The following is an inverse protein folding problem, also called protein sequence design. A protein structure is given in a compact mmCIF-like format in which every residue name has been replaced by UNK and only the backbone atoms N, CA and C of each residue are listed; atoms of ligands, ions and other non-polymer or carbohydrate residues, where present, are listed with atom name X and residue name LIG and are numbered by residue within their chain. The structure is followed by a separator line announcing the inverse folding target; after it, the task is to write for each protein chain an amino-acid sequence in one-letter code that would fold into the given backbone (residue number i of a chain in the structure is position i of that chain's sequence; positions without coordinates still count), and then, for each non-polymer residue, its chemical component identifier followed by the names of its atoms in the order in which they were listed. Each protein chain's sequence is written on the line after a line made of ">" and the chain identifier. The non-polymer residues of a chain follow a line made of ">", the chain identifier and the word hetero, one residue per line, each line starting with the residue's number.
data_IF_874742701793
#
_entry.id   IF_874742701793
#
_cell.length_a   1.000
_cell.length_b   1.000
_cell.length_c   1.000
_cell.angle_alpha   90.00
_cell.angle_beta   90.00
_cell.angle_gamma   90.00
#
_symmetry.space_group_name_H-M   'P 1'
#
loop_
_entity.id
_entity.type
_entity.pdbx_description
1 polymer ?
#
# COMPACT_ATOMS: atom_id res chain seq x y z
N UNK A 1 22.55 23.36 28.61
CA UNK A 1 23.04 22.04 27.72
C UNK A 1 21.98 21.25 26.80
N UNK A 2 21.60 21.01 25.60
CA UNK A 2 20.73 20.22 25.20
C UNK A 2 21.49 18.67 25.06
N UNK A 3 20.90 17.90 25.90
CA UNK A 3 21.17 16.24 25.47
C UNK A 3 20.81 15.94 24.80
N UNK A 4 21.50 15.38 23.09
CA UNK A 4 21.01 14.79 22.42
C UNK A 4 20.07 13.95 22.98
N UNK A 5 18.65 13.24 21.83
CA UNK A 5 18.10 12.15 21.94
C UNK A 5 18.74 10.68 22.03
N UNK A 6 19.14 10.21 22.97
CA UNK A 6 19.49 8.33 23.00
C UNK A 6 19.37 8.32 21.26
N UNK A 7 20.16 7.74 20.98
CA UNK A 7 20.21 6.77 19.23
C UNK A 7 19.03 5.98 19.38
N UNK A 8 18.53 5.35 20.56
CA UNK A 8 17.03 4.34 20.42
C UNK A 8 15.67 5.76 20.34
N UNK A 9 15.87 6.55 20.68
CA UNK A 9 14.81 7.73 21.33
C UNK A 9 14.72 8.11 19.44
N UNK A 10 15.79 9.12 19.09
CA UNK A 10 15.98 8.87 17.67
C UNK A 10 15.11 8.40 16.70
N UNK A 11 15.70 6.80 16.82
CA UNK A 11 15.16 6.03 15.77
C UNK A 11 13.40 5.51 16.34
N UNK A 12 13.24 5.58 17.24
CA UNK A 12 11.97 5.53 17.77
C UNK A 12 11.01 6.69 17.19
N UNK A 13 11.12 7.76 17.33
CA UNK A 13 10.99 9.42 16.81
C UNK A 13 10.68 9.16 15.41
N UNK A 14 12.08 9.17 14.70
CA UNK A 14 11.63 8.36 13.52
C UNK A 14 10.78 7.40 12.74
N UNK A 15 10.85 6.31 13.18
CA UNK A 15 10.17 5.31 12.67
C UNK A 15 8.35 5.85 12.82
N UNK A 16 8.03 6.48 14.01
CA UNK A 16 6.68 6.80 14.28
C UNK A 16 6.51 8.11 13.22
N UNK A 17 7.13 8.68 13.08
CA UNK A 17 6.99 10.32 11.67
C UNK A 17 6.79 9.49 10.80
N UNK A 18 7.99 8.27 9.86
CA UNK A 18 7.48 7.51 8.68
C UNK A 18 5.99 7.40 8.93
N UNK A 19 6.01 6.59 9.87
CA UNK A 19 4.04 5.62 9.72
C UNK A 19 3.11 6.48 9.88
N UNK A 20 3.72 7.88 10.42
CA UNK A 20 2.68 9.07 9.81
C UNK A 20 2.70 9.56 8.60
N UNK A 21 3.83 9.86 7.90
CA UNK A 21 3.62 10.01 6.63
C UNK A 21 3.01 9.24 5.94
N UNK A 22 3.51 7.99 5.94
CA UNK A 22 2.99 6.87 4.95
C UNK A 22 1.77 6.49 5.06
N UNK A 23 0.91 6.87 6.34
CA UNK A 23 -0.40 7.02 6.65
C UNK A 23 -1.15 7.84 5.63
N UNK A 24 -1.00 9.53 5.64
CA UNK A 24 -1.27 10.55 5.27
C UNK A 24 -0.91 10.52 3.65
N UNK A 25 0.01 9.48 3.55
CA UNK A 25 0.31 9.17 1.77
C UNK A 25 -0.66 8.19 1.23
N UNK A 26 -1.24 7.02 1.93
CA UNK A 26 -2.27 6.36 1.79
C UNK A 26 -3.61 6.81 1.97
N UNK A 27 -3.74 7.80 2.48
CA UNK A 27 -5.13 8.16 2.51
C UNK A 27 -5.00 9.07 1.20
N UNK A 28 -4.29 9.85 1.09
CA UNK A 28 -4.35 10.66 -0.49
C UNK A 28 -3.72 9.73 -2.00
N UNK A 29 -4.15 8.32 -1.44
CA UNK A 29 -3.72 7.61 -2.76
C UNK A 29 -4.79 7.63 -3.92
N UNK A 30 -4.65 8.24 -4.89
CA UNK A 30 -5.24 8.46 -6.22
C UNK A 30 -5.24 7.04 -7.27
N UNK A 31 -5.65 5.84 -6.53
CA UNK A 31 -6.04 4.34 -6.81
C UNK A 31 -5.83 4.22 -8.55
N UNK A 32 -6.82 5.30 -9.03
CA UNK A 32 -7.44 4.62 -10.45
C UNK A 32 -5.84 5.42 -11.16
N UNK A 33 -5.18 6.61 -10.99
CA UNK A 33 -4.22 7.11 -11.67
C UNK A 33 -3.20 6.22 -11.48
N UNK A 34 -3.03 5.31 -10.06
CA UNK A 34 -1.81 4.63 -9.84
C UNK A 34 -1.67 3.51 -10.69
N UNK A 35 -2.88 2.96 -10.50
CA UNK A 35 -2.78 1.52 -10.92
C UNK A 35 -3.06 1.80 -12.53
N UNK A 36 -3.30 2.27 -13.45
CA UNK A 36 -3.13 2.69 -14.72
C UNK A 36 -1.86 2.21 -15.22
N UNK A 37 -0.90 2.49 -14.38
CA UNK A 37 0.48 2.08 -14.77
C UNK A 37 0.70 0.74 -14.84
N UNK A 38 -0.39 -0.37 -14.48
CA UNK A 38 -0.23 -1.76 -14.33
C UNK A 38 -1.14 -2.24 -15.12
N UNK A 39 -0.21 -3.07 -16.05
CA UNK A 39 -1.05 -3.64 -17.54
C UNK A 39 -1.02 -5.09 -17.42
N UNK A 40 -1.15 -5.55 -16.19
CA UNK A 40 -2.00 -6.78 -16.14
C UNK A 40 -3.14 -6.47 -15.40
N UNK A 41 -3.31 -5.40 -14.91
CA UNK A 41 -4.91 -4.90 -14.35
C UNK A 41 -5.77 -4.14 -15.35
N UNK A 42 -6.81 -4.60 -15.72
CA UNK A 42 -7.39 -4.22 -16.12
C UNK A 42 -8.53 -3.36 -16.00
N UNK A 43 -9.02 -2.39 -16.59
CA UNK A 43 -10.13 -1.14 -16.21
C UNK A 43 -11.32 -1.70 -15.41
N UNK A 44 -11.60 -3.05 -15.95
CA UNK A 44 -12.49 -3.29 -14.73
C UNK A 44 -12.22 -3.92 -13.53
N UNK A 45 -11.38 -4.78 -13.51
CA UNK A 45 -10.65 -5.14 -12.37
C UNK A 45 -10.28 -3.94 -11.37
N UNK A 46 -9.61 -2.87 -11.91
CA UNK A 46 -9.51 -1.27 -11.34
C UNK A 46 -11.08 -1.07 -10.87
N UNK A 47 -12.37 -0.77 -11.48
CA UNK A 47 -13.09 -0.03 -11.39
C UNK A 47 -13.78 -1.28 -10.06
N UNK A 48 -13.70 -2.01 -9.93
CA UNK A 48 -14.48 -3.20 -9.57
C UNK A 48 -14.06 -3.05 -7.91
N UNK A 49 -15.69 -2.80 -6.91
CA UNK A 49 -15.49 -2.75 -5.61
C UNK A 49 -15.97 -3.95 -5.38
N UNK A 50 -15.05 -5.30 -5.40
CA UNK A 50 -15.40 -6.69 -4.80
C UNK A 50 -13.89 -6.93 -4.26
N UNK A 51 -14.59 -8.07 -3.00
CA UNK A 51 -12.92 -8.83 -2.48
C UNK A 51 -12.09 -9.16 -3.70
N UNK A 52 -12.75 -9.81 -4.48
CA UNK A 52 -11.84 -10.46 -5.49
C UNK A 52 -11.15 -9.69 -6.43
N UNK A 53 -11.43 -8.53 -6.81
CA UNK A 53 -10.78 -7.80 -7.77
C UNK A 53 -9.51 -7.39 -6.61
N UNK A 54 -9.87 -6.62 -5.61
CA UNK A 54 -8.91 -6.10 -4.78
C UNK A 54 -7.86 -7.13 -4.46
N UNK A 55 -8.34 -8.62 -3.97
CA UNK A 55 -6.80 -9.50 -3.82
C UNK A 55 -5.44 -9.59 -4.82
N UNK A 56 -6.56 -8.91 -6.64
CA UNK A 56 -5.67 -9.37 -7.98
C UNK A 56 -4.97 -8.30 -7.37
N UNK A 57 -5.18 -6.72 -7.21
CA UNK A 57 -4.52 -5.60 -7.36
C UNK A 57 -3.35 -5.74 -6.21
N UNK A 58 -3.61 -5.91 -5.31
CA UNK A 58 -2.63 -6.45 -3.81
C UNK A 58 -1.74 -7.33 -4.64
N UNK A 59 -2.01 -8.61 -5.53
CA UNK A 59 -1.24 -9.53 -6.13
C UNK A 59 0.23 -8.85 -7.31
N UNK A 60 -0.60 -8.13 -7.38
CA UNK A 60 0.42 -7.35 -8.30
C UNK A 60 1.03 -6.34 -8.03
N UNK A 61 0.32 -5.61 -6.50
CA UNK A 61 1.21 -4.39 -6.20
C UNK A 61 2.35 -5.35 -5.45
N UNK A 62 2.30 -6.55 -4.64
CA UNK A 62 3.41 -7.71 -3.57
C UNK A 62 4.26 -8.02 -5.06
N UNK A 63 3.74 -8.37 -6.44
CA UNK A 63 5.01 -8.73 -7.50
C UNK A 63 5.81 -7.11 -7.38
N UNK A 64 5.20 -6.39 -7.84
CA UNK A 64 5.67 -4.72 -8.05
C UNK A 64 6.92 -4.96 -6.96
N UNK A 65 6.67 -4.68 -5.45
CA UNK A 65 7.60 -5.05 -4.56
C UNK A 65 8.75 -5.78 -4.57
N UNK A 66 8.22 -6.78 -4.64
CA UNK A 66 9.14 -7.75 -4.64
C UNK A 66 10.61 -7.95 -5.79
N UNK A 67 9.86 -7.56 -7.32
CA UNK A 67 10.52 -7.43 -8.17
C UNK A 67 11.53 -5.58 -7.89
N UNK A 68 10.89 -4.32 -7.01
CA UNK A 68 11.96 -3.66 -7.24
C UNK A 68 13.21 -4.07 -5.58
N UNK A 69 12.53 -4.20 -4.86
CA UNK A 69 13.32 -5.26 -3.50
C UNK A 69 14.24 -6.04 -4.14
N UNK A 70 14.21 -7.01 -5.12
CA UNK A 70 15.35 -6.94 -5.81
C UNK A 70 16.36 -6.30 -6.26
N UNK A 71 15.82 -5.26 -6.78
CA UNK A 71 17.22 -4.23 -7.03
C UNK A 71 17.92 -3.68 -6.36
N UNK A 72 17.52 -3.89 -4.98
CA UNK A 72 18.33 -3.19 -3.39
C UNK A 72 19.66 -3.32 -3.95
N UNK A 73 20.51 -2.21 -3.79
CA UNK A 73 22.21 -1.65 -4.69
C UNK A 73 22.35 -2.15 -6.23
N UNK A 74 21.58 -2.28 -6.47
CA UNK A 74 21.83 -1.70 -7.93
C UNK A 74 21.65 -0.87 -8.46
N UNK A 75 22.16 0.48 -9.52
CA UNK A 75 21.46 1.65 -10.05
C UNK A 75 20.16 1.72 -10.18
N UNK A 76 19.69 0.87 -10.86
CA UNK A 76 17.96 0.56 -11.40
C UNK A 76 17.31 0.68 -10.14
N UNK A 77 17.83 0.84 -8.79
CA UNK A 77 16.35 1.35 -7.71
C UNK A 77 16.08 2.23 -7.48
N UNK A 78 14.64 1.70 -7.77
CA UNK A 78 14.02 3.31 -7.61
C UNK A 78 13.29 3.46 -6.26
N UNK A 79 13.93 3.99 -5.07
CA UNK A 79 13.28 4.15 -3.76
C UNK A 79 12.15 5.43 -3.86
N UNK A 80 11.81 6.24 -4.77
CA UNK A 80 10.77 6.96 -4.91
C UNK A 80 9.42 5.85 -5.55
N UNK A 81 9.69 4.78 -6.58
CA UNK A 81 8.74 3.97 -6.83
C UNK A 81 8.64 3.00 -5.90
N UNK A 82 9.61 2.68 -5.15
CA UNK A 82 9.20 1.50 -3.95
C UNK A 82 8.28 1.99 -2.62
N UNK A 83 8.62 3.30 -2.35
CA UNK A 83 7.39 4.08 -1.58
C UNK A 83 6.33 4.81 -1.67
N UNK A 84 6.03 4.31 -3.02
CA UNK A 84 4.69 4.48 -3.83
C UNK A 84 4.05 3.27 -3.85
N UNK A 85 4.66 2.15 -4.02
CA UNK A 85 4.41 1.19 -3.98
C UNK A 85 3.88 0.76 -2.79
N UNK A 86 4.81 0.86 -1.93
CA UNK A 86 4.32 0.92 -0.06
C UNK A 86 2.81 1.40 0.24
N UNK A 87 3.06 2.68 -0.45
CA UNK A 87 1.75 3.34 0.05
C UNK A 87 0.66 2.90 -0.57
N UNK A 88 0.66 2.73 -2.38
CA UNK A 88 -0.41 1.93 -2.48
C UNK A 88 -0.82 0.29 -2.03
N UNK A 89 0.08 -0.25 -1.30
CA UNK A 89 -0.02 -1.88 -0.81
C UNK A 89 -0.65 -1.49 0.31
N UNK A 90 -0.60 -0.81 1.01
CA UNK A 90 -0.84 -0.14 2.40
C UNK A 90 -2.82 0.63 2.62
N UNK A 91 -2.65 1.05 1.32
CA UNK A 91 -4.23 1.55 1.00
C UNK A 91 -4.64 0.37 0.44
N UNK A 92 -4.45 -0.18 -0.36
CA UNK A 92 -5.33 -1.51 -0.96
C UNK A 92 -5.47 -2.57 -0.12
N UNK A 93 -4.59 -2.91 0.48
CA UNK A 93 -5.10 -3.82 1.89
C UNK A 93 -5.91 -3.31 2.97
N UNK A 94 -6.18 -1.67 3.11
CA UNK A 94 -7.34 -1.49 4.00
C UNK A 94 -8.65 -1.13 2.79
N UNK A 95 -8.35 -1.15 1.79
CA UNK A 95 -9.43 -1.37 1.23
C UNK A 95 -10.20 -2.87 1.03
N UNK A 96 -9.64 -4.14 1.13
CA UNK A 96 -9.51 -5.40 0.91
C UNK A 96 -10.23 -5.63 2.25
N UNK A 97 -10.18 -5.20 3.15
CA UNK A 97 -10.21 -5.15 4.20
C UNK A 97 -11.85 -4.51 4.85
N UNK A 98 -11.92 -3.62 4.36
CA UNK A 98 -13.65 -2.89 4.31
C UNK A 98 -14.23 -3.71 3.51
N UNK A 99 -13.67 -4.22 1.97
CA UNK A 99 -14.73 -4.84 1.27
C UNK A 99 -15.14 -6.36 2.08
N UNK A 100 -14.12 -7.16 2.45
CA UNK A 100 -14.40 -8.38 2.75
C UNK A 100 -15.45 -8.27 4.36
N UNK A 101 -15.49 -6.88 4.92
CA UNK A 101 -16.29 -7.14 6.01
C UNK A 101 -17.91 -6.82 5.63
N UNK A 102 -17.75 -5.90 4.03
CA UNK A 102 -19.17 -5.38 3.91
C UNK A 102 -19.71 -6.75 3.09
N UNK A 103 -19.05 -7.51 2.44
CA UNK A 103 -19.36 -8.67 2.17
C UNK A 103 -19.97 -9.86 2.83
N UNK A 104 -19.44 -9.99 3.95
CA UNK A 104 -19.84 -10.66 4.97
C UNK A 104 -20.33 -10.60 5.86
N UNK A 105 -21.57 -8.93 6.26
CA UNK A 105 -22.45 -8.10 6.72
C UNK A 105 -23.69 -8.93 5.63
N UNK A 106 -23.49 -8.79 4.18
CA UNK A 106 -24.57 -8.77 3.33
C UNK A 106 -24.84 -10.06 3.03
N UNK A 107 -23.88 -11.75 3.56
CA UNK A 107 -24.20 -12.63 3.56
C UNK A 107 -25.36 -12.93 4.85
N UNK A 108 -25.13 -12.31 6.14
CA UNK A 108 -25.77 -12.76 7.31
C UNK A 108 -26.96 -11.78 7.23
N UNK A 109 -27.51 -10.97 6.12
CA UNK A 109 -28.79 -10.50 6.29
C UNK A 109 -29.78 -10.98 5.09
N UNK A 110 -28.76 -11.81 4.51
CA UNK A 110 -30.08 -12.81 3.42
C UNK A 110 -30.45 -13.93 4.38
N UNK A 111 -29.88 -14.77 5.87
CA UNK A 111 -30.52 -15.80 5.99
C UNK A 111 -31.34 -14.96 7.25
#
# INVERSE_FOLDING_TARGET
>A
MHNPPSSDRLRAAARKSLQSALRAKAEAYRREEFLRSFHRLSRSVIAAETPQAAAVVLKELERALRAERARAGHWTYDLTRHIALLVAHRAEQARALRLARSAHRSARDRV
#
